data_IF_714942601825
#
_entry.id   IF_714942601825
#
_cell.length_a   1.000
_cell.length_b   1.000
_cell.length_c   1.000
_cell.angle_alpha   90.00
_cell.angle_beta   90.00
_cell.angle_gamma   90.00
#
_symmetry.space_group_name_H-M   'P 1'
#
loop_
_entity.id
_entity.type
_entity.pdbx_description
1 polymer ?
#
# COMPACT_ATOMS: atom_id res chain seq x y z
N UNK A 1 3.45 15.78 -40.58
CA UNK A 1 2.55 16.20 -38.82
C UNK A 1 2.41 15.33 -38.07
N UNK A 2 3.07 15.00 -36.62
CA UNK A 2 2.45 15.01 -35.55
C UNK A 2 1.61 15.42 -34.77
N UNK A 3 0.61 14.62 -34.62
CA UNK A 3 -0.37 15.00 -33.35
C UNK A 3 -0.14 15.36 -32.24
N UNK A 4 -0.03 16.67 -31.76
CA UNK A 4 0.40 16.68 -30.47
C UNK A 4 -0.99 16.88 -29.71
N UNK A 5 -0.77 15.44 -28.72
CA UNK A 5 -1.76 15.19 -27.72
C UNK A 5 -2.06 16.61 -27.11
N UNK A 6 -3.40 17.16 -26.95
CA UNK A 6 -3.61 17.94 -26.57
C UNK A 6 -3.47 18.15 -24.76
N UNK A 7 -2.89 18.69 -24.07
CA UNK A 7 -2.37 18.48 -22.36
C UNK A 7 -3.72 18.62 -21.71
N UNK A 8 -3.28 17.59 -20.95
CA UNK A 8 -4.13 16.83 -19.93
C UNK A 8 -4.25 17.75 -19.17
N UNK A 9 -5.85 18.39 -19.04
CA UNK A 9 -6.06 19.35 -17.94
C UNK A 9 -6.47 19.25 -16.61
N UNK A 10 -5.24 19.69 -15.38
CA UNK A 10 -5.79 19.18 -14.07
C UNK A 10 -5.84 20.66 -13.34
N UNK A 11 -7.39 20.15 -12.90
CA UNK A 11 -7.37 22.04 -12.30
C UNK A 11 -6.52 21.79 -10.85
N UNK A 12 -6.26 22.97 -10.73
CA UNK A 12 -5.50 23.56 -9.07
C UNK A 12 -6.83 24.20 -8.59
N UNK A 13 -6.65 24.12 -7.52
CA UNK A 13 -7.54 25.27 -6.71
C UNK A 13 -6.19 26.17 -6.34
N UNK A 14 -6.30 27.48 -5.97
CA UNK A 14 -5.51 28.49 -5.25
C UNK A 14 -6.22 28.97 -3.98
N UNK A 15 -5.23 29.42 -3.01
CA UNK A 15 -6.27 29.54 -1.72
C UNK A 15 -6.64 31.12 -2.38
N UNK A 16 -7.83 31.38 -1.63
CA UNK A 16 -8.65 32.40 -1.79
C UNK A 16 -8.62 33.57 -1.76
N UNK A 17 -8.35 34.73 -2.73
CA UNK A 17 -7.92 35.79 -2.21
C UNK A 17 -8.12 36.72 -3.08
N UNK A 18 -7.70 36.68 -4.52
CA UNK A 18 -7.60 37.44 -5.93
C UNK A 18 -8.39 36.97 -7.37
N UNK A 19 -9.95 37.53 -7.89
CA UNK A 19 -10.13 37.27 -8.98
C UNK A 19 -9.28 37.68 -10.13
N UNK A 20 -9.28 36.53 -10.39
CA UNK A 20 -9.03 36.63 -12.21
C UNK A 20 -8.85 35.09 -12.57
N UNK A 21 -9.43 34.82 -13.60
CA UNK A 21 -9.76 33.46 -14.20
C UNK A 21 -9.26 31.47 -13.46
N UNK A 22 -10.02 31.13 -13.95
CA UNK A 22 -10.23 29.86 -13.24
C UNK A 22 -9.07 28.91 -13.79
N UNK A 23 -8.04 28.89 -14.01
CA UNK A 23 -7.38 28.79 -14.70
C UNK A 23 -5.88 28.79 -14.76
N UNK A 24 -4.99 29.30 -14.44
CA UNK A 24 -3.69 29.48 -14.33
C UNK A 24 -2.82 28.28 -15.48
N UNK A 25 -1.84 28.85 -16.54
CA UNK A 25 -0.63 27.52 -17.27
C UNK A 25 0.01 27.57 -16.31
N UNK A 26 0.73 26.54 -16.15
CA UNK A 26 1.81 26.66 -15.39
C UNK A 26 2.64 26.32 -16.58
N UNK A 27 3.45 27.14 -17.34
CA UNK A 27 4.40 26.90 -18.23
C UNK A 27 6.17 26.49 -17.58
N UNK A 28 6.26 24.84 -18.06
CA UNK A 28 6.72 24.01 -17.73
C UNK A 28 6.81 22.77 -17.57
N UNK A 29 7.11 21.71 -17.17
CA UNK A 29 7.07 20.26 -16.94
C UNK A 29 6.09 19.96 -15.60
N UNK A 30 5.10 19.44 -16.33
CA UNK A 30 4.12 19.10 -14.97
C UNK A 30 4.40 17.66 -15.23
N UNK A 31 4.47 17.27 -13.40
CA UNK A 31 3.92 16.01 -13.00
C UNK A 31 2.57 15.75 -12.61
N UNK A 32 1.96 14.93 -13.24
CA UNK A 32 0.50 14.36 -12.74
C UNK A 32 0.45 13.21 -12.30
N UNK A 33 -0.26 12.54 -11.28
CA UNK A 33 -0.35 11.34 -10.67
C UNK A 33 -1.40 11.24 -10.86
N UNK A 34 -2.20 9.84 -11.31
CA UNK A 34 -3.12 8.73 -11.52
C UNK A 34 -3.29 7.96 -10.76
N UNK A 35 -3.80 7.58 -9.71
CA UNK A 35 -4.35 5.83 -9.32
C UNK A 35 -5.52 5.42 -10.08
N UNK A 36 -5.77 4.78 -10.91
CA UNK A 36 -6.72 3.84 -11.27
C UNK A 36 -6.99 2.32 -10.50
N UNK A 37 -8.14 2.25 -10.21
CA UNK A 37 -8.77 1.06 -9.37
C UNK A 37 -9.70 0.06 -10.27
N UNK A 38 -9.24 -1.25 -9.89
CA UNK A 38 -9.99 -2.29 -10.64
C UNK A 38 -10.36 -3.35 -10.01
N UNK A 39 -11.51 -3.39 -10.27
CA UNK A 39 -12.35 -4.41 -9.40
C UNK A 39 -13.20 -3.56 -8.77
N UNK A 40 -14.08 -4.37 -7.59
CA UNK A 40 -14.80 -4.16 -6.34
C UNK A 40 -13.93 -3.61 -5.03
N UNK A 41 -14.32 -2.41 -4.14
CA UNK A 41 -13.30 -2.29 -3.40
C UNK A 41 -14.60 -3.34 -2.79
N UNK A 42 -14.38 -4.12 -1.01
CA UNK A 42 -14.82 -4.20 -0.22
C UNK A 42 -14.68 -3.19 1.11
N UNK A 43 -15.84 -2.64 1.27
CA UNK A 43 -16.17 -1.57 2.27
C UNK A 43 -16.06 -1.84 3.51
N UNK A 44 -16.10 -2.82 4.09
CA UNK A 44 -15.72 -3.16 5.28
C UNK A 44 -14.39 -2.50 5.99
N UNK A 45 -14.47 -2.16 7.56
CA UNK A 45 -13.28 -1.89 8.14
C UNK A 45 -12.98 -3.17 8.72
N UNK A 46 -11.23 -2.72 8.57
CA UNK A 46 -10.60 -4.01 9.38
C UNK A 46 -10.73 -3.36 10.57
N UNK A 47 -11.04 -4.68 11.69
CA UNK A 47 -10.76 -4.01 12.88
C UNK A 47 -9.91 -5.33 14.06
N UNK A 48 -9.50 -5.83 13.22
CA UNK A 48 -8.63 -7.34 13.90
C UNK A 48 -7.32 -7.76 13.01
N UNK A 49 -6.49 -8.35 13.36
CA UNK A 49 -5.20 -9.06 12.52
C UNK A 49 -6.29 -10.12 11.69
N UNK A 50 -6.96 -10.97 12.33
CA UNK A 50 -8.44 -11.40 11.42
C UNK A 50 -9.00 -11.03 10.21
N UNK A 51 -9.66 -10.03 10.65
CA UNK A 51 -10.44 -9.34 9.47
C UNK A 51 -9.42 -8.94 8.37
N UNK A 52 -8.12 -8.36 8.79
CA UNK A 52 -6.93 -8.30 8.00
C UNK A 52 -6.15 -9.20 7.27
N UNK A 53 -6.56 -10.72 7.96
CA UNK A 53 -5.53 -12.01 7.53
C UNK A 53 -6.72 -11.93 6.21
N UNK A 54 -8.30 -12.69 6.08
CA UNK A 54 -9.00 -12.52 6.07
C UNK A 54 -9.77 -11.69 4.40
N UNK A 55 -9.42 -11.00 4.79
CA UNK A 55 -9.08 -9.34 3.72
C UNK A 55 -8.01 -9.65 2.62
N UNK A 56 -6.83 -9.97 3.00
CA UNK A 56 -5.35 -10.41 1.76
C UNK A 56 -5.59 -11.94 1.79
N UNK A 57 -5.97 -12.92 1.92
CA UNK A 57 -5.75 -14.21 2.14
C UNK A 57 -6.47 -14.97 0.85
N UNK A 58 -7.37 -13.85 -0.39
CA UNK A 58 -7.90 -14.16 -1.75
C UNK A 58 -6.60 -13.97 -2.45
N UNK A 59 -5.92 -13.09 -2.43
CA UNK A 59 -4.94 -11.97 -3.52
C UNK A 59 -3.43 -13.06 -3.43
N UNK A 60 -3.11 -13.40 -2.13
CA UNK A 60 -2.35 -14.15 -1.36
C UNK A 60 -1.94 -15.48 -1.53
N UNK A 61 -2.86 -16.14 -1.39
CA UNK A 61 -2.69 -17.80 -1.61
C UNK A 61 -3.31 -18.30 -2.94
N UNK A 62 -3.04 -17.15 -4.03
CA UNK A 62 -3.22 -18.00 -5.01
C UNK A 62 -1.88 -18.23 -6.27
N UNK A 63 -0.85 -17.73 -5.31
CA UNK A 63 0.55 -17.62 -6.10
C UNK A 63 1.62 -18.72 -5.69
N UNK A 64 2.32 -19.53 -6.35
CA UNK A 64 3.07 -20.45 -6.69
C UNK A 64 4.66 -19.60 -5.70
N UNK A 65 4.56 -17.87 -5.58
CA UNK A 65 5.90 -17.42 -5.45
C UNK A 65 5.14 -16.63 -3.93
N UNK A 66 6.21 -16.25 -2.91
CA UNK A 66 6.18 -15.57 -2.11
C UNK A 66 5.33 -13.91 -2.86
N UNK A 67 4.49 -13.24 -1.67
CA UNK A 67 3.90 -12.19 -2.68
C UNK A 67 4.04 -10.78 -1.53
N UNK A 68 4.48 -9.91 -1.77
CA UNK A 68 4.58 -8.98 -0.44
C UNK A 68 3.30 -7.95 -1.01
N UNK A 69 2.31 -7.92 -0.25
CA UNK A 69 0.99 -6.23 -0.25
C UNK A 69 1.13 -5.36 0.93
N UNK A 70 0.58 -4.40 0.03
CA UNK A 70 0.35 -3.29 1.22
C UNK A 70 -1.08 -3.12 0.92
N UNK A 71 -1.83 -3.16 2.43
CA UNK A 71 -3.26 -2.34 1.86
C UNK A 71 -3.15 -1.26 2.17
N UNK A 72 -3.82 0.24 1.47
CA UNK A 72 -3.62 0.95 2.47
C UNK A 72 -5.40 1.16 3.11
N UNK A 73 -5.55 1.93 4.34
CA UNK A 73 -6.54 2.64 4.97
C UNK A 73 -6.95 3.77 5.44
N UNK A 74 -8.12 4.16 4.87
CA UNK A 74 -8.51 5.39 5.27
C UNK A 74 -8.97 5.77 6.70
N UNK A 75 -9.14 6.82 7.43
CA UNK A 75 -9.05 7.36 8.67
C UNK A 75 -9.97 6.58 9.90
N UNK A 76 -11.42 5.70 8.95
CA UNK A 76 -12.10 4.53 9.85
C UNK A 76 -11.25 3.32 9.39
N UNK A 77 -10.27 3.08 9.19
CA UNK A 77 -9.90 2.00 8.71
C UNK A 77 -10.47 0.99 7.56
N UNK A 78 -11.01 1.68 7.03
CA UNK A 78 -11.69 0.84 5.63
C UNK A 78 -10.18 1.09 4.92
N UNK A 79 -10.30 -0.46 3.51
CA UNK A 79 -9.32 -0.77 2.60
C UNK A 79 -9.55 0.09 1.77
N UNK A 80 -8.45 1.21 0.98
CA UNK A 80 -8.16 1.85 -0.04
C UNK A 80 -7.95 0.82 -1.36
N UNK A 81 -7.80 -0.30 -1.29
CA UNK A 81 -7.21 -0.89 -2.01
C UNK A 81 -6.47 -2.28 -1.80
N UNK A 82 -5.56 -2.99 -2.77
CA UNK A 82 -4.59 -3.70 -2.53
C UNK A 82 -3.06 -3.68 -3.40
N UNK A 83 -1.87 -3.19 -3.29
CA UNK A 83 -1.42 -2.58 -3.53
C UNK A 83 0.03 -4.22 -3.54
N UNK A 84 0.26 -4.44 -4.89
CA UNK A 84 1.38 -5.49 -5.10
C UNK A 84 3.03 -5.16 -4.81
N UNK A 85 3.55 -4.72 -3.40
CA UNK A 85 4.91 -4.22 -3.00
C UNK A 85 5.88 -5.50 -4.12
N UNK A 86 5.96 -6.49 -3.80
CA UNK A 86 6.75 -7.11 -4.72
C UNK A 86 6.45 -8.49 -4.89
N UNK A 87 6.94 -9.28 -5.95
CA UNK A 87 6.67 -10.65 -6.09
C UNK A 87 8.24 -11.15 -6.10
N UNK A 88 8.26 -12.01 -5.11
CA UNK A 88 9.49 -12.97 -5.01
C UNK A 88 10.04 -13.47 -5.89
N UNK A 89 11.47 -13.39 -6.31
CA UNK A 89 12.22 -14.38 -6.95
C UNK A 89 12.89 -15.32 -6.36
N UNK A 90 13.94 -15.96 -6.99
CA UNK A 90 15.03 -17.49 -6.07
C UNK A 90 15.80 -16.23 -5.43
N UNK A 91 16.12 -15.21 -6.54
CA UNK A 91 17.08 -14.20 -5.78
C UNK A 91 16.32 -12.75 -4.80
N UNK A 92 16.75 -12.74 -3.70
CA UNK A 92 15.51 -11.98 -2.79
C UNK A 92 15.35 -10.13 -3.21
N UNK A 93 14.08 -10.30 -3.63
CA UNK A 93 12.95 -8.69 -3.60
C UNK A 93 13.03 -8.17 -2.27
N UNK A 94 14.64 -7.55 -3.03
CA UNK A 94 14.46 -6.09 -1.50
C UNK A 94 13.07 -5.11 -1.25
N UNK A 95 12.37 -5.32 -0.67
CA UNK A 95 11.27 -4.50 -0.49
C UNK A 95 12.14 -3.04 0.33
N UNK A 96 12.16 -2.04 -0.14
CA UNK A 96 11.93 -0.30 -0.01
C UNK A 96 11.53 0.31 0.85
N UNK A 97 10.84 1.27 1.52
CA UNK A 97 9.80 1.79 2.46
C UNK A 97 9.37 2.82 1.18
N UNK A 98 10.25 3.55 0.87
CA UNK A 98 9.69 4.76 -0.87
C UNK A 98 8.70 3.64 -1.60
N UNK A 99 8.64 2.82 -2.06
CA UNK A 99 7.91 2.20 -3.24
C UNK A 99 6.67 1.67 -1.99
N UNK A 100 6.69 1.49 -0.82
CA UNK A 100 5.52 1.13 -0.01
C UNK A 100 4.69 2.02 0.20
N UNK A 101 5.10 3.65 0.20
CA UNK A 101 5.20 4.57 0.70
C UNK A 101 4.37 5.21 -0.12
N UNK A 102 5.12 5.50 -1.62
CA UNK A 102 5.05 6.19 -2.46
C UNK A 102 3.47 5.86 -2.93
N UNK A 103 3.15 4.52 -3.27
CA UNK A 103 1.65 3.83 -3.49
C UNK A 103 0.27 4.45 -2.50
N UNK A 104 0.51 4.64 -1.20
CA UNK A 104 -0.17 5.21 -0.03
C UNK A 104 -0.08 6.64 0.59
N UNK A 105 0.66 7.02 -0.25
CA UNK A 105 0.54 8.45 -0.34
C UNK A 105 -0.45 9.01 -1.16
N UNK A 106 0.00 8.25 -2.89
CA UNK A 106 -1.20 8.52 -3.79
C UNK A 106 -2.46 8.46 -3.80
N UNK A 107 -2.51 7.36 -2.74
CA UNK A 107 -4.35 7.04 -2.26
C UNK A 107 -4.36 7.91 -1.12
N UNK A 108 -3.97 8.73 -0.51
CA UNK A 108 -4.14 9.49 0.82
C UNK A 108 -4.62 8.63 1.85
N UNK A 109 -3.67 7.34 1.89
CA UNK A 109 -3.56 6.34 3.22
C UNK A 109 -3.60 7.12 4.15
N UNK A 110 -4.23 6.83 5.24
CA UNK A 110 -3.89 7.32 6.68
C UNK A 110 -3.25 6.00 7.88
N UNK A 111 -3.20 4.87 6.98
CA UNK A 111 -2.06 3.57 8.05
C UNK A 111 -2.16 2.81 6.63
N UNK A 112 -1.18 2.18 6.89
CA UNK A 112 -1.18 0.60 5.82
C UNK A 112 -1.45 -0.32 7.00
N UNK A 113 -1.60 -1.72 6.28
CA UNK A 113 -1.26 -3.36 6.91
C UNK A 113 -0.32 -3.89 6.02
N UNK A 114 0.94 -4.45 6.06
CA UNK A 114 1.48 -5.24 5.72
C UNK A 114 1.34 -6.84 5.43
N UNK A 115 1.54 -7.50 4.54
CA UNK A 115 0.80 -8.75 4.35
C UNK A 115 1.62 -9.80 3.25
N UNK A 116 2.40 -10.75 3.17
CA UNK A 116 3.27 -11.91 2.68
C UNK A 116 2.34 -13.05 2.95
N UNK A 117 2.64 -14.10 1.97
CA UNK A 117 2.77 -15.44 2.01
C UNK A 117 3.68 -16.09 2.35
N UNK A 118 4.15 -17.28 2.82
CA UNK A 118 5.22 -18.55 2.85
C UNK A 118 5.01 -19.54 2.26
N UNK A 119 5.23 -20.05 0.98
CA UNK A 119 4.88 -21.13 0.18
C UNK A 119 5.03 -22.30 1.12
N UNK A 120 6.62 -22.17 1.66
CA UNK A 120 6.87 -23.24 2.28
C UNK A 120 5.99 -23.84 3.60
N UNK A 121 4.78 -23.04 3.97
CA UNK A 121 3.95 -23.54 4.54
C UNK A 121 4.27 -23.28 6.66
N UNK A 122 5.21 -22.65 6.67
CA UNK A 122 5.50 -22.02 8.18
C UNK A 122 5.34 -20.56 8.14
N UNK A 123 4.31 -20.15 8.88
CA UNK A 123 4.19 -18.50 9.04
C UNK A 123 4.98 -17.58 10.14
N UNK A 124 5.84 -18.26 10.80
CA UNK A 124 6.98 -17.87 11.97
C UNK A 124 7.91 -16.95 10.42
N UNK A 125 8.21 -15.49 11.16
CA UNK A 125 9.18 -14.22 10.43
C UNK A 125 10.55 -14.93 10.50
N UNK A 126 10.90 -14.39 9.07
CA UNK A 126 12.23 -14.51 9.42
C UNK A 126 12.39 -13.32 9.72
N UNK A 127 13.92 -13.22 10.12
CA UNK A 127 14.80 -12.30 10.55
C UNK A 127 15.15 -10.90 9.68
N UNK A 128 14.78 -11.23 8.13
CA UNK A 128 14.62 -10.09 6.98
C UNK A 128 13.00 -9.73 7.39
N UNK A 129 12.08 -10.39 7.42
CA UNK A 129 10.70 -9.66 7.88
C UNK A 129 10.74 -9.02 9.10
N UNK A 130 11.10 -9.19 10.00
CA UNK A 130 11.60 -8.24 11.38
C UNK A 130 11.90 -7.04 11.04
N UNK A 131 13.50 -7.42 10.30
CA UNK A 131 14.23 -5.88 9.93
C UNK A 131 13.08 -5.18 8.79
N UNK A 132 12.60 -5.73 7.91
CA UNK A 132 11.37 -4.99 7.45
C UNK A 132 10.49 -4.15 7.73
N UNK A 133 9.73 -4.89 8.81
CA UNK A 133 9.24 -4.17 10.00
C UNK A 133 9.66 -3.37 10.51
N UNK A 134 10.39 -3.42 10.90
CA UNK A 134 10.84 -2.08 12.44
C UNK A 134 11.15 -1.19 11.00
N UNK A 135 11.94 -1.38 9.94
CA UNK A 135 12.25 -0.14 8.83
C UNK A 135 11.11 0.60 8.14
N UNK A 136 9.57 -0.34 8.04
CA UNK A 136 8.49 0.24 7.62
C UNK A 136 7.66 1.22 8.68
N UNK A 137 7.88 0.22 9.85
CA UNK A 137 7.04 1.86 11.34
C UNK A 137 7.76 2.59 11.25
N UNK A 138 8.91 2.33 11.47
CA UNK A 138 10.03 3.75 11.48
C UNK A 138 9.74 4.76 10.57
N UNK A 139 9.49 4.66 8.88
CA UNK A 139 8.78 4.89 8.09
C UNK A 139 7.80 5.93 7.78
N UNK A 140 6.60 4.90 8.38
CA UNK A 140 5.80 5.44 8.44
C UNK A 140 5.10 6.25 9.69
N UNK A 141 6.34 6.22 11.00
CA UNK A 141 5.94 7.02 12.10
C UNK A 141 6.41 8.77 11.29
N UNK A 142 7.39 8.63 10.47
CA UNK A 142 8.06 9.43 9.95
C UNK A 142 7.42 10.28 9.01
N UNK A 143 5.95 9.66 8.38
CA UNK A 143 5.33 9.98 7.40
C UNK A 143 3.93 10.12 7.86
N UNK A 144 3.90 10.01 9.02
CA UNK A 144 2.01 9.90 9.51
C UNK A 144 1.66 8.66 8.72
N UNK A 145 2.17 7.82 8.36
CA UNK A 145 1.26 6.87 7.45
C UNK A 145 1.66 5.56 8.49
N UNK A 146 0.90 5.33 9.80
CA UNK A 146 1.11 4.09 10.45
C UNK A 146 1.14 2.55 9.69
N UNK A 147 2.24 1.84 9.89
CA UNK A 147 1.84 0.29 9.92
C UNK A 147 1.38 0.07 11.20
N UNK A 148 0.06 -0.68 11.01
CA UNK A 148 -1.01 -1.23 12.09
C UNK A 148 -0.44 -2.80 12.75
N UNK A 149 -0.26 -3.76 11.12
CA UNK A 149 -0.02 -4.91 11.45
C UNK A 149 1.10 -5.24 10.16
N UNK A 150 1.76 -6.60 10.03
CA UNK A 150 2.26 -7.19 9.16
C UNK A 150 1.61 -8.52 9.33
N UNK A 151 1.11 -9.18 8.38
CA UNK A 151 0.72 -10.65 7.85
C UNK A 151 1.90 -11.26 7.60
N UNK A 152 1.81 -12.95 8.10
CA UNK A 152 2.46 -13.91 7.20
C UNK A 152 1.28 -14.76 7.44
N UNK A 153 0.79 -15.23 5.78
CA UNK A 153 -0.24 -16.15 5.59
C UNK A 153 0.32 -17.52 4.97
N UNK A 154 -0.04 -18.50 5.33
CA UNK A 154 0.07 -19.95 4.79
C UNK A 154 -1.01 -21.02 4.47
N UNK A 155 -0.86 -21.49 3.29
CA UNK A 155 -2.04 -22.45 2.42
C UNK A 155 -2.87 -23.02 3.55
N UNK A 156 -2.28 -23.26 4.59
CA UNK A 156 -3.24 -24.02 5.50
C UNK A 156 -3.99 -23.26 6.70
N UNK A 157 -4.61 -21.74 6.05
CA UNK A 157 -5.33 -20.92 6.69
C UNK A 157 -4.85 -20.32 8.27
N UNK A 158 -3.19 -20.83 8.59
CA UNK A 158 -2.96 -20.32 9.34
C UNK A 158 -1.84 -18.67 8.99
N UNK A 159 -1.82 -18.03 10.14
CA UNK A 159 -1.14 -16.68 9.83
C UNK A 159 -0.45 -16.27 11.33
N UNK A 160 0.59 -15.58 11.13
CA UNK A 160 1.43 -14.82 12.05
C UNK A 160 0.74 -13.50 11.67
N UNK A 161 0.87 -12.60 12.95
CA UNK A 161 0.67 -10.61 13.46
C UNK A 161 1.48 -10.65 14.18
N UNK A 162 2.23 -9.23 13.52
CA UNK A 162 3.64 -9.14 14.72
C UNK A 162 2.69 -8.21 15.13
N UNK A 163 1.35 -7.32 15.00
CA UNK A 163 0.95 -6.61 16.00
C UNK A 163 0.22 -7.86 17.27
N UNK A 164 -0.43 -8.85 16.86
CA UNK A 164 -1.07 -9.60 18.02
C UNK A 164 0.35 -10.52 19.05
N UNK A 165 1.18 -10.54 18.46
CA UNK A 165 2.84 -11.09 19.17
C UNK A 165 3.33 -9.65 20.17
N UNK A 166 2.93 -8.39 19.43
CA UNK A 166 3.83 -7.24 20.33
C UNK A 166 4.97 -7.18 19.68
N UNK A 167 5.45 -7.19 18.27
CA UNK A 167 6.35 -6.87 17.71
C UNK A 167 6.15 -5.62 16.76
N UNK A 168 4.68 -4.85 17.05
CA UNK A 168 4.61 -3.69 16.63
C UNK A 168 4.63 -2.89 17.44
#
# INVERSE_FOLDING_TARGET
MSAVSAPIRTPVRRPSGEGLAPYAWVEGPLITLHVAYHGTLQDSPIRSSRDAASYVEPYLLQSDRELMLMVPLNTRHKPLGVHVVSIGSLSQSIVHPREVFKAAICVNAAAIILAHNHPGGDPEPSDEDKTLTQRLQSAGGILGIRLLDHLILVDSGRWFSFADQGLL
#
